data_IF_400799422772
#
_entry.id   IF_400799422772
#
_cell.length_a   1.000
_cell.length_b   1.000
_cell.length_c   1.000
_cell.angle_alpha   90.00
_cell.angle_beta   90.00
_cell.angle_gamma   90.00
#
_symmetry.space_group_name_H-M   'P 1'
#
loop_
_entity.id
_entity.type
_entity.pdbx_description
1 polymer ?
#
# COMPACT_ATOMS: atom_id res chain seq x y z
N UNK A 1 -7.07 -14.29 -10.43
CA UNK A 1 -5.90 -14.25 -9.69
C UNK A 1 -5.33 -12.38 -9.59
N UNK A 2 -5.49 -12.35 -8.15
CA UNK A 2 -4.74 -10.96 -7.56
C UNK A 2 -3.40 -10.96 -7.74
N UNK A 3 -2.47 -10.37 -9.21
CA UNK A 3 -1.06 -10.09 -9.35
C UNK A 3 -0.49 -9.14 -8.89
N UNK A 4 0.53 -9.50 -8.38
CA UNK A 4 1.50 -8.53 -7.24
C UNK A 4 1.31 -7.14 -8.17
N UNK A 5 1.38 -6.79 -9.72
CA UNK A 5 1.45 -5.78 -10.55
C UNK A 5 -0.49 -5.03 -10.21
N UNK A 6 -1.01 -5.73 -9.91
CA UNK A 6 -2.62 -5.05 -9.54
C UNK A 6 -2.72 -4.53 -7.92
N UNK A 7 -2.18 -4.87 -7.16
CA UNK A 7 -1.45 -3.96 -5.97
C UNK A 7 -0.92 -2.68 -6.25
N UNK A 8 0.33 -2.99 -6.76
CA UNK A 8 1.22 -2.04 -7.33
C UNK A 8 0.30 -0.78 -7.90
N UNK A 9 -0.06 -1.24 -9.00
CA UNK A 9 -1.29 0.36 -9.96
C UNK A 9 -1.97 0.55 -9.14
N UNK A 10 -2.72 -0.38 -7.87
CA UNK A 10 -3.78 0.45 -6.74
C UNK A 10 -2.96 1.46 -6.11
N UNK A 11 -1.91 0.47 -5.62
CA UNK A 11 -1.21 1.84 -4.95
C UNK A 11 -0.50 2.88 -5.67
N UNK A 12 0.00 2.69 -6.66
CA UNK A 12 0.53 4.10 -7.25
C UNK A 12 0.00 5.09 -7.65
N UNK A 13 -1.79 4.64 -7.72
CA UNK A 13 -2.65 5.13 -8.61
C UNK A 13 -3.09 6.26 -7.29
N UNK A 14 -3.27 5.22 -6.11
CA UNK A 14 -3.82 6.01 -5.02
C UNK A 14 -3.02 7.39 -4.61
N UNK A 15 -1.60 7.25 -4.88
CA UNK A 15 -0.74 7.85 -4.67
C UNK A 15 -0.59 9.35 -5.48
N UNK A 16 -0.44 8.69 -6.56
CA UNK A 16 -0.66 9.60 -7.20
C UNK A 16 -1.93 10.91 -7.44
N UNK A 17 -2.80 10.05 -6.95
CA UNK A 17 -4.06 11.15 -7.05
C UNK A 17 -3.70 12.27 -5.75
N UNK A 18 -3.64 11.40 -4.44
CA UNK A 18 -3.04 12.40 -2.89
C UNK A 18 -2.53 13.52 -3.50
N UNK A 19 -1.24 12.90 -4.27
CA UNK A 19 0.00 14.08 -4.25
C UNK A 19 0.51 15.05 -5.52
N UNK A 20 -0.53 14.28 -6.88
CA UNK A 20 -0.14 14.64 -8.42
C UNK A 20 1.16 14.12 -8.66
N UNK A 21 0.74 14.47 -9.95
CA UNK A 21 1.92 14.35 -10.77
C UNK A 21 3.31 14.40 -10.40
N UNK A 22 4.01 15.78 -9.97
CA UNK A 22 5.11 15.76 -8.92
C UNK A 22 6.30 15.03 -8.56
N UNK A 23 5.52 14.20 -7.52
CA UNK A 23 6.20 13.13 -6.98
C UNK A 23 6.74 12.00 -7.72
N UNK A 24 8.17 11.79 -8.39
CA UNK A 24 8.60 11.09 -8.54
C UNK A 24 8.34 9.35 -7.83
N UNK A 25 6.93 8.62 -7.86
CA UNK A 25 6.86 7.73 -7.21
C UNK A 25 7.99 6.62 -7.39
N UNK A 26 8.79 6.18 -6.96
CA UNK A 26 9.38 4.14 -6.63
C UNK A 26 9.01 3.45 -5.85
N UNK A 27 9.69 2.60 -5.54
CA UNK A 27 9.33 1.07 -4.43
C UNK A 27 9.94 1.55 -3.25
N UNK A 28 11.24 2.61 -3.23
CA UNK A 28 12.11 3.02 -2.27
C UNK A 28 11.13 4.00 -1.48
N UNK A 29 10.69 4.81 -2.30
CA UNK A 29 9.85 6.20 -1.81
C UNK A 29 9.21 6.03 -0.20
N UNK A 30 9.90 6.04 0.54
CA UNK A 30 9.18 6.03 2.02
C UNK A 30 7.68 7.07 2.23
N UNK A 31 6.29 6.50 2.65
CA UNK A 31 5.53 6.94 2.60
C UNK A 31 5.42 7.70 3.72
N UNK A 32 5.99 8.12 4.66
CA UNK A 32 5.97 9.07 5.44
C UNK A 32 7.46 9.72 5.49
N UNK A 33 8.60 9.89 5.48
CA UNK A 33 9.57 10.76 5.24
C UNK A 33 9.54 11.57 3.83
N UNK A 34 9.28 10.55 2.77
CA UNK A 34 9.45 11.43 1.34
C UNK A 34 8.02 12.13 1.38
N UNK A 35 7.15 11.36 1.33
CA UNK A 35 5.88 11.68 1.03
C UNK A 35 4.94 12.56 2.42
N UNK A 36 5.19 12.33 3.34
CA UNK A 36 4.59 13.22 4.72
C UNK A 36 3.00 12.56 5.37
N UNK A 37 3.19 11.59 4.74
CA UNK A 37 1.80 10.79 5.12
C UNK A 37 1.79 10.58 6.97
N UNK A 38 0.88 10.99 7.33
CA UNK A 38 0.41 10.83 8.39
C UNK A 38 0.14 9.75 9.38
N UNK A 39 -0.14 9.24 10.58
CA UNK A 39 -0.84 7.88 10.80
C UNK A 39 -2.15 7.65 10.26
N UNK A 40 -3.00 9.02 10.22
CA UNK A 40 -4.28 8.70 9.86
C UNK A 40 -4.16 8.28 8.01
N UNK A 41 -3.39 8.83 7.31
CA UNK A 41 -3.32 9.07 5.97
C UNK A 41 -2.79 7.43 6.08
N UNK A 42 -2.33 7.21 6.58
CA UNK A 42 -2.02 5.11 6.53
C UNK A 42 -2.94 4.33 7.07
N UNK A 43 -3.74 4.65 7.92
CA UNK A 43 -4.96 4.35 8.41
C UNK A 43 -5.84 3.64 6.85
N UNK A 44 -6.12 5.33 6.24
CA UNK A 44 -7.01 5.50 5.21
C UNK A 44 -6.57 4.53 4.10
N UNK A 45 -5.50 4.65 3.92
CA UNK A 45 -4.69 3.49 2.57
C UNK A 45 -5.04 1.77 3.41
N UNK A 46 -4.98 1.98 4.13
CA UNK A 46 -5.36 0.51 5.04
C UNK A 46 -6.63 -0.07 4.54
N UNK A 47 -7.42 0.76 5.04
CA UNK A 47 -9.06 1.14 5.24
C UNK A 47 -9.21 0.65 3.62
N UNK A 48 -8.83 1.44 2.21
CA UNK A 48 -9.18 1.31 0.77
C UNK A 48 -8.39 -0.03 0.33
N UNK A 49 -7.06 -0.15 0.76
CA UNK A 49 -6.83 -1.29 -0.02
C UNK A 49 -7.74 -2.64 0.80
N UNK A 50 -7.89 -3.09 1.85
CA UNK A 50 -8.90 -3.96 2.50
C UNK A 50 -10.34 -4.14 2.16
N UNK A 51 -11.36 -2.80 1.65
CA UNK A 51 -11.95 -2.78 0.55
C UNK A 51 -12.01 -3.31 -0.47
N UNK A 52 -10.89 -2.53 -1.14
CA UNK A 52 -10.44 -2.79 -2.64
C UNK A 52 -10.62 -4.27 -2.99
N UNK A 53 -9.90 -5.72 -1.83
CA UNK A 53 -9.39 -6.35 -2.32
C UNK A 53 -10.10 -7.53 -1.32
N UNK A 54 -10.69 -7.37 -0.91
CA UNK A 54 -11.54 -7.99 0.40
C UNK A 54 -11.08 -8.76 1.29
N UNK A 55 -9.85 -7.96 1.73
CA UNK A 55 -8.72 -8.68 2.96
C UNK A 55 -8.86 -8.04 4.17
N UNK A 56 -8.15 -9.05 5.50
CA UNK A 56 -8.39 -8.12 6.34
C UNK A 56 -6.52 -7.58 6.68
N UNK A 57 -6.51 -6.44 7.05
CA UNK A 57 -4.61 -5.79 7.70
C UNK A 57 -4.72 -6.35 8.78
N UNK A 58 -3.82 -6.46 9.78
CA UNK A 58 -3.63 -5.98 11.28
C UNK A 58 -2.58 -4.79 11.12
N UNK A 59 -3.03 -3.60 11.46
CA UNK A 59 -2.34 -2.35 11.52
C UNK A 59 -0.78 -2.82 11.99
N UNK A 60 -0.59 -3.68 12.98
CA UNK A 60 1.11 -4.07 13.16
C UNK A 60 1.87 -4.46 11.66
N UNK A 61 1.31 -4.65 10.91
CA UNK A 61 2.18 -4.66 9.85
C UNK A 61 2.64 -3.63 8.97
N UNK A 62 1.95 -2.71 9.18
CA UNK A 62 2.63 -1.61 8.58
C UNK A 62 3.34 -0.43 9.15
N UNK A 63 3.27 -0.67 10.58
CA UNK A 63 4.83 -0.65 11.68
C UNK A 63 5.92 -0.11 11.18
N UNK A 64 6.32 -1.43 10.64
CA UNK A 64 7.48 -1.88 9.88
C UNK A 64 8.03 -1.52 8.77
N UNK A 65 9.04 -0.75 8.31
CA UNK A 65 9.57 -0.48 6.95
C UNK A 65 8.11 0.28 5.93
N UNK A 66 8.40 1.64 5.66
CA UNK A 66 7.23 2.76 5.00
C UNK A 66 7.62 2.76 3.41
N UNK A 67 8.01 1.89 2.70
CA UNK A 67 8.15 1.82 1.85
C UNK A 67 6.93 1.57 0.43
N UNK A 68 6.89 2.29 -0.64
CA UNK A 68 6.13 1.61 -1.49
C UNK A 68 6.07 0.21 -1.61
N UNK A 69 7.03 -0.16 -2.18
CA UNK A 69 8.05 -1.68 -2.50
C UNK A 69 7.45 -2.82 -1.13
N UNK A 70 7.93 -2.52 -0.05
CA UNK A 70 7.08 -3.08 1.83
C UNK A 70 6.21 -3.12 1.50
N UNK A 71 5.13 -2.76 1.27
CA UNK A 71 3.52 -2.09 1.58
C UNK A 71 3.12 -3.29 -0.18
N UNK A 72 3.14 -3.25 -1.18
CA UNK A 72 2.64 -3.56 -1.95
C UNK A 72 3.00 -5.19 -1.69
N UNK A 73 4.17 -5.31 -1.35
CA UNK A 73 4.69 -6.94 -0.82
C UNK A 73 3.90 -7.46 0.03
N UNK A 74 3.91 -6.49 1.13
CA UNK A 74 3.08 -6.93 2.56
C UNK A 74 1.37 -7.53 1.86
N UNK A 75 0.63 -6.66 1.44
CA UNK A 75 -0.77 -6.80 0.90
C UNK A 75 -0.60 -7.81 -0.19
N UNK A 76 0.64 -8.08 -1.03
CA UNK A 76 0.11 -9.39 -2.02
C UNK A 76 0.37 -10.61 -0.88
N UNK A 77 1.27 -10.65 -0.04
CA UNK A 77 1.65 -11.44 0.60
C UNK A 77 0.39 -12.06 1.48
N UNK A 78 -0.29 -10.95 2.19
CA UNK A 78 -1.77 -11.24 2.49
C UNK A 78 -3.21 -11.58 1.98
N UNK A 79 -3.01 -11.44 0.83
CA UNK A 79 -3.91 -11.83 -0.39
C UNK A 79 -3.59 -13.04 -0.37
N UNK A 80 -2.65 -13.73 -0.90
CA UNK A 80 -1.94 -15.13 -0.85
C UNK A 80 -2.27 -15.79 0.35
N UNK A 81 -2.35 -15.17 1.55
CA UNK A 81 -2.40 -16.14 3.11
C UNK A 81 -3.69 -16.67 2.81
N UNK A 82 -4.78 -15.31 2.78
CA UNK A 82 -6.20 -15.38 2.90
C UNK A 82 -6.84 -16.04 2.15
N UNK A 83 -6.75 -15.57 -0.05
CA UNK A 83 -7.41 -16.25 -0.87
C UNK A 83 -6.80 -17.38 -1.10
N UNK A 84 -5.91 -18.45 -0.14
CA UNK A 84 -5.65 -19.45 -0.37
C UNK A 84 -4.89 -19.82 -2.15
N UNK A 85 -3.96 -19.16 -2.31
CA UNK A 85 -3.35 -19.19 -3.05
C UNK A 85 -1.68 -19.52 -3.02
#
# INVERSE_FOLDING_TARGET
>A
MIMKGEVEYFIYSYLNRLFGPKYLLDDRTDLTKDLGLSSMDLLQIVMDVETRFNIFIDPSRFQQDRSIGTIVNVITNIIREQHGF
#
